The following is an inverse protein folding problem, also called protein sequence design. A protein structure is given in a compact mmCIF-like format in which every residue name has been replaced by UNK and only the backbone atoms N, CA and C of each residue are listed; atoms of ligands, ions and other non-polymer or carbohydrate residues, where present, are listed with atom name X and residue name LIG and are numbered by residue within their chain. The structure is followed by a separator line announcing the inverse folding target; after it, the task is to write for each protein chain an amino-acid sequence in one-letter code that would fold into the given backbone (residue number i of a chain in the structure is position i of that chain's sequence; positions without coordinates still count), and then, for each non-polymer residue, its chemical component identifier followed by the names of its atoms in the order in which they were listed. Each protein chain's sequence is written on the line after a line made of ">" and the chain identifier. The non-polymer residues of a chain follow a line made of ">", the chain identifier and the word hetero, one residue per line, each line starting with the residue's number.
data_IF_334404968143
#
_entry.id   IF_334404968143
#
_cell.length_a   1.000
_cell.length_b   1.000
_cell.length_c   1.000
_cell.angle_alpha   90.00
_cell.angle_beta   90.00
_cell.angle_gamma   90.00
#
_symmetry.space_group_name_H-M   'P 1'
#
loop_
_entity.id
_entity.type
_entity.pdbx_description
1 polymer ?
#
# COMPACT_ATOMS: atom_id res chain seq x y z
N UNK A 1 -56.97 28.40 -42.44
CA UNK A 1 -55.72 28.77 -42.83
C UNK A 1 -55.36 27.96 -41.89
N UNK A 2 -54.26 26.54 -42.59
CA UNK A 2 -53.38 25.80 -42.25
C UNK A 2 -52.39 26.19 -41.61
N UNK A 3 -51.66 25.45 -40.33
CA UNK A 3 -50.33 25.91 -39.75
C UNK A 3 -49.54 24.07 -39.90
N UNK A 4 -48.55 24.55 -40.03
CA UNK A 4 -47.27 23.08 -40.48
C UNK A 4 -46.65 23.48 -39.43
N UNK A 5 -46.80 22.50 -38.72
CA UNK A 5 -45.40 22.47 -37.67
C UNK A 5 -44.27 21.76 -38.04
N UNK A 6 -42.96 22.18 -38.15
CA UNK A 6 -41.77 21.23 -38.88
C UNK A 6 -41.33 20.51 -37.79
N UNK A 7 -41.18 19.12 -37.90
CA UNK A 7 -40.47 17.96 -36.88
C UNK A 7 -39.07 18.35 -36.52
N UNK A 8 -38.94 18.71 -35.84
CA UNK A 8 -37.54 18.63 -35.09
C UNK A 8 -37.05 16.75 -34.78
N UNK A 9 -36.41 16.23 -35.85
CA UNK A 9 -35.61 15.13 -35.20
C UNK A 9 -34.87 15.43 -34.06
N UNK A 10 -35.07 15.19 -32.51
CA UNK A 10 -33.71 15.03 -31.65
C UNK A 10 -33.49 14.03 -31.36
N UNK A 11 -32.11 13.51 -32.17
CA UNK A 11 -30.96 12.33 -31.74
C UNK A 11 -30.66 12.64 -30.23
N UNK A 12 -31.02 11.94 -29.33
CA UNK A 12 -31.07 12.01 -28.16
C UNK A 12 -29.43 10.38 -28.07
N UNK A 13 -28.52 11.19 -27.78
CA UNK A 13 -27.31 10.73 -27.93
C UNK A 13 -27.11 10.06 -26.24
N UNK A 14 -27.16 8.93 -26.33
CA UNK A 14 -27.25 8.21 -24.85
C UNK A 14 -25.38 8.12 -24.21
N UNK A 15 -25.14 9.38 -23.37
CA UNK A 15 -24.07 9.43 -22.51
C UNK A 15 -23.92 8.53 -21.95
N UNK A 16 -23.27 6.88 -21.95
CA UNK A 16 -23.43 5.89 -20.72
C UNK A 16 -22.17 6.44 -20.12
N UNK A 17 -22.44 6.56 -18.82
CA UNK A 17 -20.97 6.94 -18.01
C UNK A 17 -20.43 6.28 -17.82
N UNK A 18 -19.10 6.12 -17.99
CA UNK A 18 -18.24 5.22 -17.81
C UNK A 18 -18.03 4.82 -16.36
N UNK A 19 -18.51 4.34 -15.63
CA UNK A 19 -18.18 4.18 -13.94
C UNK A 19 -16.90 3.40 -13.77
N UNK A 20 -15.86 4.38 -13.65
CA UNK A 20 -14.48 3.63 -12.96
C UNK A 20 -14.47 2.99 -11.92
N UNK A 21 -14.73 1.63 -12.11
CA UNK A 21 -14.23 0.71 -10.84
C UNK A 21 -13.55 1.10 -10.06
N UNK A 22 -13.90 1.40 -8.58
CA UNK A 22 -12.86 1.86 -7.54
C UNK A 22 -12.51 0.57 -7.26
N UNK A 23 -11.13 0.15 -7.40
CA UNK A 23 -10.69 -1.14 -7.03
C UNK A 23 -10.37 -1.59 -5.93
N UNK A 24 -10.54 -0.43 -5.27
CA UNK A 24 -10.61 -1.02 -3.35
C UNK A 24 -9.33 -1.71 -2.80
N UNK A 25 -9.69 -2.26 -1.67
CA UNK A 25 -8.77 -3.16 -1.28
C UNK A 25 -8.57 -4.25 -2.25
N UNK A 26 -7.82 -5.05 -1.99
CA UNK A 26 -7.62 -6.04 -3.15
C UNK A 26 -5.92 -6.94 -2.78
N UNK A 27 -5.87 -7.83 -3.65
CA UNK A 27 -4.79 -8.96 -3.03
C UNK A 27 -3.84 -8.83 -4.65
N UNK A 28 -3.86 -7.66 -5.06
CA UNK A 28 -3.20 -7.64 -6.48
C UNK A 28 -1.66 -7.29 -6.13
N UNK A 29 -1.11 -8.08 -7.16
CA UNK A 29 0.79 -7.57 -6.36
C UNK A 29 1.62 -7.95 -8.19
N UNK A 30 2.82 -8.25 -7.76
CA UNK A 30 3.96 -8.97 -8.33
C UNK A 30 3.63 -10.18 -8.69
N UNK A 31 3.67 -11.15 -9.72
CA UNK A 31 3.74 -12.30 -10.37
C UNK A 31 4.84 -13.54 -8.69
N UNK A 32 5.68 -12.65 -8.62
CA UNK A 32 6.88 -13.17 -7.52
C UNK A 32 6.16 -12.97 -5.94
N UNK A 33 5.05 -12.56 -5.76
CA UNK A 33 4.15 -12.77 -4.87
C UNK A 33 4.01 -14.11 -4.77
N UNK A 34 3.52 -14.79 -5.72
CA UNK A 34 3.44 -16.03 -6.08
C UNK A 34 3.60 -17.15 -6.14
N UNK A 35 5.22 -16.83 -6.74
CA UNK A 35 6.02 -18.37 -7.23
C UNK A 35 6.82 -17.75 -6.37
N UNK A 36 7.32 -17.15 -5.43
CA UNK A 36 8.66 -17.08 -4.70
C UNK A 36 8.11 -17.50 -3.53
N UNK A 37 8.21 -19.30 -2.68
CA UNK A 37 7.88 -19.23 -1.71
C UNK A 37 7.92 -18.80 -0.35
N UNK A 38 9.84 -18.51 0.06
CA UNK A 38 10.00 -17.82 0.88
C UNK A 38 10.20 -16.46 0.74
N UNK A 39 9.09 -15.57 0.30
CA UNK A 39 9.50 -14.37 -0.21
C UNK A 39 9.15 -13.39 0.97
N UNK A 40 8.57 -13.84 2.67
CA UNK A 40 7.85 -13.63 3.07
C UNK A 40 6.33 -13.51 2.86
N UNK A 41 5.46 -13.09 3.49
CA UNK A 41 4.05 -13.07 3.69
C UNK A 41 3.25 -12.06 3.96
N UNK A 42 2.08 -11.31 4.03
CA UNK A 42 1.42 -10.43 4.55
C UNK A 42 1.24 -10.01 5.98
N UNK A 43 1.64 -11.36 6.55
CA UNK A 43 1.01 -11.43 7.86
C UNK A 43 2.45 -10.83 9.08
N UNK A 44 3.51 -12.02 8.26
CA UNK A 44 4.80 -11.62 9.07
C UNK A 44 5.21 -10.10 8.69
N UNK A 45 4.99 -9.15 7.51
CA UNK A 45 4.87 -7.79 7.79
C UNK A 45 3.77 -7.38 8.51
N UNK A 46 2.63 -7.50 8.03
CA UNK A 46 1.88 -6.81 9.33
C UNK A 46 2.21 -7.00 11.01
N UNK A 47 3.02 -8.32 11.20
CA UNK A 47 3.48 -8.06 12.52
C UNK A 47 4.88 -7.24 12.58
N UNK A 48 5.66 -6.88 11.87
CA UNK A 48 6.61 -5.98 11.72
C UNK A 48 6.12 -4.57 12.42
N UNK A 49 5.37 -4.00 11.11
CA UNK A 49 4.69 -3.04 11.06
C UNK A 49 4.35 -2.53 12.81
N UNK A 50 3.61 -3.37 13.65
CA UNK A 50 3.00 -3.00 14.52
C UNK A 50 4.42 -2.87 15.15
N UNK A 51 5.17 -3.25 15.41
CA UNK A 51 6.66 -1.69 16.02
C UNK A 51 6.66 -0.91 15.80
N UNK A 52 6.23 -0.26 14.66
CA UNK A 52 5.88 1.55 13.85
C UNK A 52 5.54 1.67 14.93
N UNK A 53 5.98 3.04 15.58
CA UNK A 53 5.60 4.18 16.36
C UNK A 53 3.90 5.14 15.72
N UNK A 54 3.75 5.29 17.02
CA UNK A 54 1.65 6.38 16.34
C UNK A 54 1.92 6.93 15.77
N UNK A 55 3.05 8.03 16.51
CA UNK A 55 3.40 9.04 15.87
C UNK A 55 4.14 9.50 14.70
N UNK A 56 5.00 8.61 14.12
CA UNK A 56 5.36 8.55 13.02
C UNK A 56 5.04 9.01 11.98
N UNK A 57 5.72 10.38 11.12
CA UNK A 57 5.17 10.58 10.21
C UNK A 57 6.02 10.22 8.93
N UNK A 58 4.95 9.23 8.58
CA UNK A 58 5.38 8.71 7.14
C UNK A 58 4.89 9.15 5.65
N UNK A 59 5.67 9.53 4.69
CA UNK A 59 5.64 10.08 3.69
C UNK A 59 6.70 9.67 2.38
N UNK A 60 6.25 9.91 1.49
CA UNK A 60 6.67 9.46 0.33
C UNK A 60 6.21 8.33 -0.22
N UNK A 61 7.46 7.93 -1.57
CA UNK A 61 7.17 6.37 -2.77
C UNK A 61 8.37 5.70 -1.56
N UNK A 62 9.11 5.59 -0.75
CA UNK A 62 10.00 4.81 0.36
C UNK A 62 9.14 4.12 0.47
N UNK A 63 9.84 2.60 0.57
CA UNK A 63 9.78 1.46 1.75
C UNK A 63 9.30 2.09 3.39
N UNK A 64 8.22 1.51 3.82
CA UNK A 64 8.11 1.23 5.06
C UNK A 64 9.06 0.67 5.82
N UNK A 65 8.28 -0.68 5.22
CA UNK A 65 9.09 -1.60 6.23
C UNK A 65 8.87 -3.48 5.06
N UNK A 66 9.87 -4.45 5.55
CA UNK A 66 9.26 -5.36 4.82
C UNK A 66 10.19 -6.62 5.48
N UNK A 67 8.87 -7.72 4.85
CA UNK A 67 9.06 -8.93 5.49
C UNK A 67 9.47 -9.80 4.54
N UNK A 68 10.87 -10.53 4.96
CA UNK A 68 11.62 -11.09 3.58
C UNK A 68 11.76 -10.14 2.21
N UNK A 69 11.39 -10.18 1.45
CA UNK A 69 10.86 -9.73 0.21
C UNK A 69 9.25 -8.70 -0.17
N UNK A 70 8.65 -9.15 0.72
CA UNK A 70 7.11 -8.36 0.23
C UNK A 70 7.71 -7.38 1.72
N UNK A 71 7.43 -6.15 0.76
CA UNK A 71 7.72 -4.46 1.28
C UNK A 71 6.26 -3.98 1.39
N UNK A 72 6.14 -3.31 2.58
CA UNK A 72 5.19 -1.98 2.62
C UNK A 72 5.52 -0.88 2.20
N UNK A 73 4.63 0.15 1.01
CA UNK A 73 5.47 1.43 0.79
C UNK A 73 4.06 1.72 0.41
N UNK A 74 3.90 3.37 0.65
CA UNK A 74 2.94 4.31 0.24
C UNK A 74 3.06 4.23 -1.80
N UNK A 75 1.86 3.64 -2.37
CA UNK A 75 2.04 3.75 -3.39
C UNK A 75 0.56 4.68 -4.10
N UNK A 76 0.80 5.39 -5.22
CA UNK A 76 -0.26 6.02 -6.09
C UNK A 76 0.57 7.25 -6.58
N UNK A 77 -0.23 7.61 -7.45
CA UNK A 77 0.50 8.94 -9.00
C UNK A 77 0.55 10.22 -8.03
N UNK A 78 0.24 10.19 -6.73
CA UNK A 78 0.11 11.97 -6.46
C UNK A 78 1.67 12.05 -5.71
N UNK A 79 2.63 12.73 -5.90
CA UNK A 79 4.20 13.55 -5.48
C UNK A 79 3.76 13.86 -4.12
N UNK A 80 2.65 14.09 -3.84
CA UNK A 80 2.33 14.79 -2.70
C UNK A 80 1.67 14.16 -1.30
N UNK A 81 1.17 13.16 -1.22
CA UNK A 81 0.57 13.00 -0.30
C UNK A 81 0.61 13.11 1.48
N UNK A 82 0.40 14.22 2.07
CA UNK A 82 0.46 14.31 3.50
C UNK A 82 0.81 13.32 4.10
N UNK A 83 2.03 13.99 5.23
CA UNK A 83 2.23 12.87 5.88
C UNK A 83 1.18 11.93 6.67
N UNK A 84 1.11 10.59 6.77
CA UNK A 84 0.36 9.74 6.97
C UNK A 84 1.30 9.07 8.74
N UNK A 85 0.32 9.30 9.56
CA UNK A 85 0.74 8.68 11.11
C UNK A 85 1.33 7.10 11.03
N UNK A 86 1.92 6.72 11.56
CA UNK A 86 1.86 5.44 11.80
C UNK A 86 0.93 4.46 12.44
N UNK A 87 0.26 5.13 13.20
CA UNK A 87 -1.35 4.36 13.56
C UNK A 87 -1.76 3.62 12.29
N UNK A 88 -1.82 5.06 11.66
CA UNK A 88 -2.88 4.68 10.28
C UNK A 88 -2.24 3.79 9.58
N UNK A 89 -1.35 3.69 9.19
CA UNK A 89 -0.36 2.50 8.67
C UNK A 89 -0.19 1.40 9.13
N UNK A 90 -0.83 1.13 10.10
CA UNK A 90 -0.80 -0.26 11.30
C UNK A 90 -1.95 -0.44 11.13
N UNK A 91 -3.37 0.31 11.11
CA UNK A 91 -4.83 0.40 10.76
C UNK A 91 -5.15 -0.05 9.53
N UNK A 92 -4.55 0.30 8.54
CA UNK A 92 -4.63 -0.01 7.00
C UNK A 92 -3.82 -1.83 6.65
N UNK A 93 -2.65 -1.53 7.02
CA UNK A 93 -1.89 -2.57 6.96
C UNK A 93 -2.55 -4.03 7.80
N UNK A 94 -3.01 -3.92 8.48
CA UNK A 94 -4.30 -4.83 9.18
C UNK A 94 -5.34 -5.14 8.54
N UNK A 95 -6.25 -4.15 7.49
CA UNK A 95 -7.11 -4.89 6.69
C UNK A 95 -6.79 -5.39 5.63
N UNK A 96 -5.37 -5.01 5.16
CA UNK A 96 -4.80 -6.19 4.24
C UNK A 96 -4.51 -7.38 4.78
N UNK A 97 -4.50 -7.91 6.06
CA UNK A 97 -3.99 -8.82 6.16
C UNK A 97 -5.78 -9.69 6.31
N UNK A 98 -6.49 -8.69 7.11
CA UNK A 98 -8.01 -9.15 7.29
C UNK A 98 -8.71 -9.18 6.08
N UNK A 99 -8.43 -8.77 4.88
CA UNK A 99 -8.91 -9.28 3.65
C UNK A 99 -8.27 -10.70 2.72
N UNK A 100 -7.74 -11.32 4.34
CA UNK A 100 -6.77 -12.50 3.86
C UNK A 100 -5.97 -12.59 1.99
N UNK A 101 -5.10 -11.23 1.81
CA UNK A 101 -3.97 -11.11 1.29
C UNK A 101 -2.94 -12.04 2.10
N UNK A 102 -2.67 -13.35 1.21
CA UNK A 102 -1.78 -13.68 1.71
C UNK A 102 -0.44 -13.58 1.77
N UNK A 103 0.29 -12.90 0.64
CA UNK A 103 1.16 -11.78 0.72
C UNK A 103 1.29 -10.47 -0.07
N UNK A 104 0.81 -10.33 -1.54
CA UNK A 104 0.41 -9.12 -1.89
C UNK A 104 -0.28 -8.41 -1.52
N UNK A 105 -0.94 -7.32 -1.35
CA UNK A 105 -2.35 -6.84 -1.87
C UNK A 105 -2.15 -4.85 -1.85
N UNK A 106 -3.13 -4.28 -1.78
CA UNK A 106 -3.15 -2.85 -1.49
C UNK A 106 -4.28 -2.75 -1.15
N UNK A 107 -4.56 -1.35 -0.17
CA UNK A 107 -5.79 -0.65 0.51
C UNK A 107 -5.67 0.94 0.25
N UNK A 108 -6.87 1.10 -0.44
CA UNK A 108 -6.72 2.68 -0.69
C UNK A 108 -7.07 3.31 1.00
N UNK A 109 -5.78 4.94 1.22
CA UNK A 109 -5.69 5.66 1.92
C UNK A 109 -6.66 5.60 2.75
N UNK A 110 -8.01 6.55 2.38
CA UNK A 110 -9.58 6.39 3.00
C UNK A 110 -10.11 5.24 3.44
N UNK A 111 -10.08 4.17 3.24
CA UNK A 111 -10.46 3.15 3.76
C UNK A 111 -11.13 3.06 5.36
N UNK A 112 -12.04 2.41 5.27
CA UNK A 112 -13.11 1.94 4.49
C UNK A 112 -14.46 3.72 3.73
N UNK A 113 -13.74 4.49 3.80
CA UNK A 113 -14.37 5.90 3.51
C UNK A 113 -14.21 6.36 1.91
N UNK A 114 -13.38 5.91 1.49
CA UNK A 114 -12.92 6.02 0.39
C UNK A 114 -12.05 4.52 -0.39
N UNK A 115 -12.71 4.33 -1.75
CA UNK A 115 -12.70 3.17 -1.87
C UNK A 115 -11.87 3.36 -3.63
N UNK A 116 -11.34 4.70 -4.25
CA UNK A 116 -10.91 4.34 -5.35
C UNK A 116 -9.60 4.75 -5.31
N UNK A 117 -8.86 4.71 -4.20
CA UNK A 117 -7.21 4.79 -3.82
C UNK A 117 -6.42 6.25 -4.90
N UNK A 118 -7.77 7.02 -5.45
CA UNK A 118 -6.99 8.40 -6.09
C UNK A 118 -5.91 8.55 -5.16
N UNK A 119 -6.32 9.33 -3.77
CA UNK A 119 -5.75 9.52 -2.89
C UNK A 119 -4.23 8.79 -2.50
N UNK A 120 -4.32 7.72 -2.81
CA UNK A 120 -3.19 6.79 -2.53
C UNK A 120 -3.47 5.26 -1.98
N UNK A 121 -2.35 4.27 -1.95
CA UNK A 121 -2.64 2.93 -1.24
C UNK A 121 -1.33 2.81 -0.42
N UNK A 122 -1.80 2.40 0.62
CA UNK A 122 -1.12 1.32 1.48
C UNK A 122 -0.75 0.27 0.14
N UNK A 123 0.09 -0.35 -0.19
CA UNK A 123 0.55 -1.76 -0.70
C UNK A 123 1.69 -2.12 0.09
N UNK A 124 1.67 -3.65 -0.24
CA UNK A 124 2.26 -5.01 0.48
C UNK A 124 2.41 -5.72 -1.06
N UNK A 125 3.91 -5.48 -1.76
CA UNK A 125 4.37 -5.92 -3.28
C UNK A 125 5.90 -6.66 -3.25
N UNK A 126 6.05 -7.26 -3.48
CA UNK A 126 7.50 -7.87 -4.08
C UNK A 126 8.31 -6.81 -4.11
N UNK A 127 9.72 -6.70 -3.56
CA UNK A 127 10.71 -6.05 -3.98
C UNK A 127 12.43 -7.07 -3.95
N UNK A 128 12.81 -6.87 -5.12
CA UNK A 128 13.79 -7.89 -5.34
C UNK A 128 14.73 -7.25 -4.48
N UNK A 129 15.52 -5.60 -4.04
CA UNK A 129 16.63 -5.16 -3.37
C UNK A 129 15.86 -4.38 -2.58
N UNK A 130 15.15 -5.02 -1.32
CA UNK A 130 14.95 -4.28 0.03
C UNK A 130 16.16 -3.38 0.41
N UNK A 131 16.27 -2.41 0.72
CA UNK A 131 17.13 -1.78 1.33
C UNK A 131 16.38 -1.21 2.43
N UNK A 132 16.33 -1.94 3.23
CA UNK A 132 15.63 -1.49 4.68
C UNK A 132 16.56 -2.26 5.92
N UNK A 133 16.79 -1.27 6.87
CA UNK A 133 17.63 -1.81 8.38
C UNK A 133 16.94 -2.77 8.88
N UNK A 134 18.03 -3.28 9.46
CA UNK A 134 18.01 -5.10 9.70
C UNK A 134 17.32 -5.97 8.87
N UNK A 135 17.01 -6.08 7.55
CA UNK A 135 16.83 -6.75 6.52
C UNK A 135 18.38 -7.45 5.86
N UNK A 136 18.62 -8.69 6.67
CA UNK A 136 19.73 -9.61 5.79
C UNK A 136 19.33 -10.71 4.67
N UNK A 137 19.38 -10.34 4.01
CA UNK A 137 18.87 -11.46 3.19
C UNK A 137 20.13 -13.12 3.15
N UNK A 138 20.38 -12.64 3.95
CA UNK A 138 21.08 -14.84 4.24
C UNK A 138 20.92 -14.77 5.96
N UNK A 139 19.86 -14.14 6.24
CA UNK A 139 19.89 -14.81 7.51
C UNK A 139 18.28 -15.97 7.14
N UNK A 140 18.15 -16.44 8.62
CA UNK A 140 17.00 -17.24 8.71
C UNK A 140 15.37 -16.71 8.13
N UNK A 141 15.75 -15.38 9.02
CA UNK A 141 14.26 -14.67 8.92
C UNK A 141 14.61 -13.50 8.72
N UNK A 142 14.99 -12.23 7.65
CA UNK A 142 15.08 -10.93 7.47
C UNK A 142 13.75 -10.11 7.54
N UNK A 143 13.84 -9.61 8.97
CA UNK A 143 12.61 -8.43 8.59
C UNK A 143 13.10 -7.09 9.28
N UNK A 144 12.69 -5.76 8.59
CA UNK A 144 12.85 -4.37 9.08
C UNK A 144 12.14 -3.55 8.81
N UNK A 145 11.80 -2.38 9.82
CA UNK A 145 11.48 -0.89 9.39
C UNK A 145 12.71 0.27 8.40
N UNK A 146 11.90 0.11 7.51
CA UNK A 146 12.89 0.76 6.18
C UNK A 146 12.87 2.35 6.37
N UNK A 147 11.73 2.94 6.84
CA UNK A 147 11.52 4.37 7.13
C UNK A 147 12.12 4.68 8.25
N UNK A 148 13.41 5.00 8.76
CA UNK A 148 14.10 5.63 9.83
C UNK A 148 13.85 6.94 10.08
N UNK A 149 13.37 7.94 9.00
CA UNK A 149 13.74 9.27 9.22
C UNK A 149 13.16 9.90 10.33
N UNK A 150 11.70 9.19 10.80
CA UNK A 150 10.87 9.28 11.99
C UNK A 150 10.92 8.25 12.68
N UNK A 151 10.73 6.44 12.31
CA UNK A 151 10.33 5.77 12.61
C UNK A 151 10.59 5.07 13.86
N UNK A 152 11.79 5.31 14.00
CA UNK A 152 12.63 4.26 14.85
C UNK A 152 14.22 4.71 15.80
N UNK A 153 14.17 5.16 16.94
CA UNK A 153 16.17 5.52 17.18
C UNK A 153 16.55 3.95 16.60
N UNK A 154 17.29 4.17 16.19
CA UNK A 154 18.07 2.58 15.80
C UNK A 154 19.27 2.62 16.72
N UNK A 155 19.81 1.69 17.04
CA UNK A 155 21.51 1.94 17.75
C UNK A 155 22.00 1.06 17.12
N UNK A 156 23.22 1.28 16.33
CA UNK A 156 23.67 0.42 15.75
C UNK A 156 24.90 -0.05 17.12
N UNK A 157 25.10 -1.34 17.70
CA UNK A 157 26.29 -2.14 18.17
C UNK A 157 26.60 -3.38 17.67
N UNK A 158 28.10 -3.11 17.76
CA UNK A 158 29.35 -3.96 16.64
C UNK A 158 28.57 -4.40 15.07
N UNK A 159 27.93 -3.44 14.61
CA UNK A 159 27.54 -3.83 13.66
C UNK A 159 26.06 -4.33 13.11
N UNK A 160 25.50 -4.17 14.20
CA UNK A 160 23.58 -5.25 14.60
C UNK A 160 22.87 -3.90 14.27
N UNK A 161 21.70 -3.45 13.86
CA UNK A 161 21.21 -2.62 14.14
C UNK A 161 20.31 -3.25 15.36
N UNK A 162 19.73 -2.50 16.68
CA UNK A 162 19.26 -2.85 17.46
C UNK A 162 17.68 -2.08 17.26
N UNK A 163 16.83 -2.56 16.66
CA UNK A 163 15.50 -1.85 16.85
C UNK A 163 15.26 -1.17 18.56
N UNK A 164 15.40 -0.04 19.16
CA UNK A 164 14.72 0.56 20.67
C UNK A 164 13.62 0.88 20.37
#
# INVERSE_FOLDING_TARGET
>A
MRFTIPAYIITLTAVLPSTISALGINCRGSLWCVIVKNSGDAYGLNNVLKNLKDDAQISGTGLIACDVRICAFLGGWEENYKPIPGKEIKRLANEIALHRCHKCGSVPLGYPGDNNGGDGRLTFNWVEHPNCPGIDLTRQYPWGICDTRNAIKTKTINGRVYVG
#
